data_IF_699977451772
#
_entry.id   IF_699977451772
#
_cell.length_a   1.000
_cell.length_b   1.000
_cell.length_c   1.000
_cell.angle_alpha   90.00
_cell.angle_beta   90.00
_cell.angle_gamma   90.00
#
_symmetry.space_group_name_H-M   'P 1'
#
loop_
_entity.id
_entity.type
_entity.pdbx_description
1 polymer ?
#
# COMPACT_ATOMS: atom_id res chain seq x y z
N UNK A 1 -1.75 19.89 24.15
CA UNK A 1 -1.63 19.83 22.80
C UNK A 1 -1.61 18.79 22.25
N UNK A 2 -1.90 18.27 21.39
CA UNK A 2 -2.35 17.17 20.42
C UNK A 2 -1.70 16.59 19.31
N UNK A 3 -0.83 15.68 19.36
CA UNK A 3 -0.22 15.04 17.82
C UNK A 3 -0.97 14.06 17.28
N UNK A 4 -1.31 14.38 16.08
CA UNK A 4 -1.82 14.01 15.23
C UNK A 4 -0.75 13.16 13.97
N UNK A 5 -0.85 12.00 13.50
CA UNK A 5 -0.03 11.90 12.15
C UNK A 5 -0.96 10.10 11.55
N UNK A 6 -0.89 10.09 10.60
CA UNK A 6 -1.16 8.99 9.45
C UNK A 6 0.48 8.02 8.90
N UNK A 7 1.62 8.97 9.29
CA UNK A 7 2.97 8.45 8.99
C UNK A 7 3.33 7.65 10.09
N UNK A 8 4.26 6.58 9.13
CA UNK A 8 5.10 5.40 10.62
C UNK A 8 6.17 6.28 11.54
N UNK A 9 6.08 6.20 11.96
CA UNK A 9 6.96 6.61 13.77
C UNK A 9 8.54 6.76 12.87
N UNK A 10 8.88 5.80 12.01
CA UNK A 10 10.27 6.08 11.32
C UNK A 10 10.08 7.51 10.40
N UNK A 11 8.51 7.61 9.74
CA UNK A 11 8.98 8.63 9.01
C UNK A 11 8.65 9.94 9.55
N UNK A 12 7.90 10.09 10.57
CA UNK A 12 7.27 10.64 11.92
C UNK A 12 8.43 11.91 12.52
N UNK A 13 9.02 10.97 12.69
CA UNK A 13 10.46 12.03 13.66
C UNK A 13 11.31 12.78 12.99
N UNK A 14 11.75 13.05 11.20
CA UNK A 14 11.41 14.46 10.38
C UNK A 14 11.01 15.41 10.73
N UNK A 15 10.10 15.21 10.69
CA UNK A 15 8.67 16.57 10.78
C UNK A 15 8.45 16.92 12.17
N UNK A 16 8.48 15.75 12.99
CA UNK A 16 8.43 16.81 14.52
C UNK A 16 9.88 16.61 15.22
N UNK A 17 10.45 17.31 15.35
CA UNK A 17 11.38 18.01 16.30
C UNK A 17 10.87 18.08 17.65
N UNK A 18 10.62 17.04 18.33
CA UNK A 18 10.75 16.10 19.23
C UNK A 18 11.20 16.48 20.48
N UNK A 19 12.58 16.88 19.79
CA UNK A 19 13.39 18.04 20.72
C UNK A 19 12.91 19.12 21.61
N UNK A 20 11.78 19.97 20.95
CA UNK A 20 11.32 21.09 21.35
C UNK A 20 10.15 20.76 21.98
N UNK A 21 9.32 19.81 21.92
CA UNK A 21 7.99 19.74 22.70
C UNK A 21 8.39 18.87 23.69
N UNK A 22 9.18 18.43 24.59
CA UNK A 22 9.30 17.52 25.50
C UNK A 22 8.40 16.71 25.59
N UNK A 23 7.73 15.90 24.30
CA UNK A 23 7.18 14.93 24.30
C UNK A 23 6.03 15.34 25.11
N UNK A 24 4.86 16.21 25.35
CA UNK A 24 4.16 15.95 26.65
C UNK A 24 2.93 16.59 25.06
N UNK A 25 2.32 15.55 24.95
CA UNK A 25 0.95 15.30 24.06
C UNK A 25 -0.20 15.22 25.25
N UNK A 26 -1.52 15.33 25.17
CA UNK A 26 -2.50 14.67 26.57
C UNK A 26 -3.33 13.65 25.04
N UNK A 27 -3.41 14.16 23.65
CA UNK A 27 -3.52 13.32 22.91
C UNK A 27 -3.54 13.00 21.78
N UNK A 28 -3.25 11.30 21.08
CA UNK A 28 -2.89 11.19 19.98
C UNK A 28 -3.78 10.90 18.93
N UNK A 29 -3.43 11.59 17.97
CA UNK A 29 -4.29 10.25 16.72
C UNK A 29 -3.90 10.40 15.48
N UNK A 30 -4.46 9.01 15.47
CA UNK A 30 -2.67 8.29 14.58
C UNK A 30 -3.82 6.81 13.36
N UNK A 31 -3.12 6.28 12.56
CA UNK A 31 -3.49 5.06 11.97
C UNK A 31 -3.75 3.92 13.48
N UNK A 32 -2.59 3.84 14.36
CA UNK A 32 -2.70 2.72 15.75
C UNK A 32 -4.25 2.84 15.88
N UNK A 33 -4.62 1.50 16.46
CA UNK A 33 -5.76 1.26 17.09
C UNK A 33 -6.09 2.28 18.48
N UNK A 34 -4.52 1.73 19.31
CA UNK A 34 -4.23 2.07 20.49
C UNK A 34 -4.21 3.79 20.63
N UNK A 35 -4.31 4.40 19.69
CA UNK A 35 -4.32 5.96 19.71
C UNK A 35 -5.43 6.45 20.53
N UNK A 36 -5.34 7.22 20.87
CA UNK A 36 -6.89 8.47 21.60
C UNK A 36 -7.89 8.44 20.49
N UNK A 37 -7.79 9.05 19.19
CA UNK A 37 -8.03 8.82 18.38
C UNK A 37 -7.79 8.35 16.92
N UNK A 38 -8.83 6.78 16.94
CA UNK A 38 -8.61 6.45 15.71
C UNK A 38 -8.92 7.02 14.25
N UNK A 39 -7.58 7.21 13.35
CA UNK A 39 -7.78 7.97 11.75
C UNK A 39 -7.19 7.11 10.89
N UNK A 40 -7.58 5.92 10.60
CA UNK A 40 -6.76 4.73 9.61
C UNK A 40 -6.78 5.92 8.00
N UNK A 41 -6.09 5.34 6.73
CA UNK A 41 -6.44 5.77 5.60
C UNK A 41 -7.43 5.81 4.61
N UNK A 42 -8.30 4.82 5.36
CA UNK A 42 -10.01 4.85 4.75
C UNK A 42 -10.35 3.51 5.63
N UNK A 43 -12.02 3.72 5.33
CA UNK A 43 -12.82 2.82 5.76
C UNK A 43 -13.92 2.22 5.31
N UNK A 44 -13.21 0.60 5.42
CA UNK A 44 -13.77 -0.48 4.04
C UNK A 44 -15.51 -0.93 4.30
N UNK A 45 -16.21 -0.37 3.43
CA UNK A 45 -17.50 -0.94 3.45
C UNK A 45 -17.83 -1.80 2.39
N UNK A 46 -18.74 -3.07 3.09
CA UNK A 46 -19.37 -3.75 2.49
C UNK A 46 -19.98 -3.20 0.78
N UNK A 47 -19.88 -3.84 -0.20
CA UNK A 47 -20.51 -3.61 -1.48
C UNK A 47 -21.85 -4.21 -1.13
N UNK A 48 -22.84 -3.71 -1.23
CA UNK A 48 -24.31 -4.33 -1.86
C UNK A 48 -24.36 -4.82 -2.91
N UNK A 49 -23.46 -4.83 -3.68
CA UNK A 49 -23.93 -5.99 -4.71
C UNK A 49 -22.74 -6.03 -6.10
N UNK A 50 -22.52 -7.69 -6.02
CA UNK A 50 -21.15 -7.99 -6.31
C UNK A 50 -21.78 -8.07 -7.92
N UNK A 51 -21.22 -7.09 -8.62
CA UNK A 51 -21.38 -7.33 -10.01
C UNK A 51 -20.81 -8.54 -10.91
N UNK A 52 -21.83 -9.11 -11.83
CA UNK A 52 -21.32 -10.43 -12.40
C UNK A 52 -20.00 -10.32 -13.46
N UNK A 53 -18.97 -10.19 -12.69
CA UNK A 53 -17.41 -10.12 -13.77
C UNK A 53 -16.98 -11.62 -13.58
N UNK A 54 -16.48 -11.80 -15.11
CA UNK A 54 -15.82 -12.83 -15.59
C UNK A 54 -14.61 -12.57 -15.45
N UNK A 55 -14.07 -12.87 -13.76
CA UNK A 55 -12.26 -13.24 -13.30
C UNK A 55 -11.40 -13.64 -14.22
N UNK A 56 -12.28 -14.92 -14.70
CA UNK A 56 -11.33 -15.65 -15.42
C UNK A 56 -10.88 -14.77 -17.16
N UNK A 57 -11.79 -14.45 -17.37
CA UNK A 57 -11.59 -13.95 -18.48
C UNK A 57 -10.65 -12.32 -18.55
N UNK A 58 -10.93 -11.80 -17.64
CA UNK A 58 -10.12 -10.92 -17.36
C UNK A 58 -8.72 -11.24 -16.45
N UNK A 59 -7.85 -12.09 -16.29
CA UNK A 59 -6.93 -12.75 -15.76
C UNK A 59 -6.01 -13.59 -17.12
N UNK A 60 -6.79 -14.28 -17.76
CA UNK A 60 -6.79 -14.59 -19.15
C UNK A 60 -6.05 -13.56 -19.63
N UNK A 61 -6.81 -12.28 -19.98
CA UNK A 61 -6.25 -11.33 -20.87
C UNK A 61 -5.31 -10.40 -20.61
N UNK A 62 -4.34 -10.83 -18.95
CA UNK A 62 -3.43 -10.29 -18.67
C UNK A 62 -1.83 -10.72 -19.40
N UNK A 63 -1.12 -9.71 -19.96
CA UNK A 63 0.15 -10.39 -20.52
C UNK A 63 1.31 -10.51 -19.56
N UNK A 64 1.33 -9.20 -19.00
CA UNK A 64 2.48 -9.17 -17.84
C UNK A 64 2.00 -9.76 -16.22
N UNK A 65 3.61 -9.73 -15.39
CA UNK A 65 3.52 -10.28 -14.12
C UNK A 65 3.16 -9.51 -13.36
N UNK A 66 4.15 -8.89 -12.88
CA UNK A 66 4.48 -8.05 -11.69
C UNK A 66 4.63 -6.77 -11.90
N UNK A 67 3.74 -5.29 -11.37
CA UNK A 67 3.57 -4.12 -11.51
C UNK A 67 4.25 -3.82 -9.90
N UNK A 68 4.90 -2.19 -9.84
CA UNK A 68 4.82 -1.72 -8.73
C UNK A 68 5.05 -0.16 -9.21
N UNK A 69 4.45 0.44 -8.75
CA UNK A 69 4.14 2.09 -8.67
C UNK A 69 4.41 2.41 -7.36
N UNK A 70 5.69 2.96 -7.00
CA UNK A 70 6.41 3.59 -6.35
C UNK A 70 7.20 4.93 -6.36
N UNK A 71 7.17 5.74 -5.35
CA UNK A 71 7.83 7.15 -5.48
C UNK A 71 8.83 6.93 -4.09
N UNK A 72 8.99 6.56 -3.03
CA UNK A 72 10.00 6.76 -1.96
C UNK A 72 10.82 5.23 -2.24
N UNK A 73 12.34 5.34 -2.19
CA UNK A 73 12.76 4.70 -2.95
C UNK A 73 14.34 4.19 -1.92
N UNK A 74 13.58 4.97 -0.69
CA UNK A 74 14.71 4.37 0.29
C UNK A 74 13.77 4.36 1.44
N UNK A 75 12.88 3.28 2.45
CA UNK A 75 12.53 2.59 3.22
C UNK A 75 12.86 2.05 3.96
N UNK A 76 12.12 1.96 5.10
CA UNK A 76 12.54 1.44 6.30
C UNK A 76 12.42 -0.02 6.05
N UNK A 77 11.44 -0.12 5.23
CA UNK A 77 10.86 -1.77 5.42
C UNK A 77 12.11 -2.85 4.11
N UNK A 78 12.77 -2.04 4.00
CA UNK A 78 13.83 -1.97 2.38
C UNK A 78 12.64 -2.51 1.39
N UNK A 79 11.59 -2.64 1.63
CA UNK A 79 11.07 -3.19 -0.12
C UNK A 79 12.08 -2.93 -1.19
N UNK A 80 12.55 -2.05 -1.78
CA UNK A 80 13.51 -1.81 -2.60
C UNK A 80 14.26 -3.04 -2.47
N UNK A 81 14.88 -3.47 -1.76
CA UNK A 81 15.92 -4.59 -1.67
C UNK A 81 15.54 -5.73 -1.92
N UNK A 82 14.11 -6.15 -1.24
CA UNK A 82 13.50 -7.09 -1.49
C UNK A 82 12.43 -7.11 -3.01
N UNK A 83 12.32 -5.87 -3.75
CA UNK A 83 11.63 -6.17 -4.88
C UNK A 83 13.24 -6.46 -6.09
N UNK A 84 14.27 -5.85 -5.60
CA UNK A 84 15.58 -6.32 -6.64
C UNK A 84 16.20 -7.71 -6.35
N UNK A 85 15.51 -8.15 -5.28
CA UNK A 85 16.08 -9.61 -4.70
C UNK A 85 15.21 -10.37 -6.46
N UNK A 86 13.59 -10.14 -5.85
CA UNK A 86 12.14 -10.90 -6.24
C UNK A 86 12.49 -10.59 -8.38
N UNK A 87 13.40 -9.38 -8.63
CA UNK A 87 13.21 -9.47 -10.02
C UNK A 87 14.33 -10.07 -11.03
N UNK A 88 14.87 -10.95 -9.89
CA UNK A 88 15.94 -11.87 -10.43
C UNK A 88 15.06 -13.42 -10.96
N UNK A 89 14.03 -12.86 -10.24
CA UNK A 89 13.44 -14.88 -10.44
C UNK A 89 12.05 -14.53 -11.10
N UNK A 90 11.34 -13.27 -11.19
CA UNK A 90 10.51 -13.35 -11.96
C UNK A 90 10.38 -11.85 -12.44
N UNK A 91 9.45 -10.91 -13.80
CA UNK A 91 9.71 -9.74 -14.20
C UNK A 91 8.72 -9.05 -13.64
N UNK A 92 9.09 -7.67 -12.60
CA UNK A 92 8.53 -6.82 -12.13
C UNK A 92 9.20 -5.68 -12.69
N UNK A 93 7.79 -4.87 -13.50
CA UNK A 93 7.91 -3.49 -13.84
C UNK A 93 7.84 -2.47 -13.08
N UNK A 94 8.94 -1.83 -12.69
CA UNK A 94 8.95 -0.60 -11.56
C UNK A 94 8.31 0.71 -12.46
N UNK A 95 7.58 1.40 -11.73
CA UNK A 95 7.21 2.47 -12.28
C UNK A 95 6.67 3.92 -11.08
N UNK A 96 7.23 5.00 -11.00
CA UNK A 96 7.31 6.26 -10.48
C UNK A 96 8.12 6.78 -10.52
N UNK A 97 8.87 7.21 -9.50
CA UNK A 97 9.73 7.87 -9.22
C UNK A 97 10.78 6.95 -9.08
N UNK A 98 11.30 5.95 -8.99
CA UNK A 98 11.80 5.06 -8.77
C UNK A 98 12.09 4.45 -9.37
N UNK A 99 11.46 4.17 -10.84
CA UNK A 99 11.33 3.99 -12.38
C UNK A 99 10.97 4.13 -13.27
N UNK A 100 10.72 3.86 -14.18
CA UNK A 100 10.05 4.33 -15.25
C UNK A 100 8.56 5.06 -15.51
N UNK A 101 8.76 6.29 -16.00
CA UNK A 101 7.36 7.18 -15.69
C UNK A 101 6.27 6.53 -16.25
N UNK A 102 5.10 6.94 -15.20
CA UNK A 102 3.42 6.30 -15.57
C UNK A 102 3.42 7.46 -16.81
N UNK A 103 2.89 6.71 -17.68
CA UNK A 103 1.95 7.16 -19.26
C UNK A 103 1.32 8.06 -18.90
N UNK A 104 0.11 8.43 -17.57
CA UNK A 104 -0.61 9.49 -16.87
C UNK A 104 0.14 10.16 -15.51
N UNK A 105 -0.26 11.44 -15.83
CA UNK A 105 0.19 12.51 -14.48
C UNK A 105 -0.29 11.87 -13.37
N UNK A 106 -1.49 11.40 -13.27
CA UNK A 106 -2.26 10.74 -11.98
C UNK A 106 -1.71 9.79 -11.55
N UNK A 107 -1.48 9.38 -10.39
CA UNK A 107 -0.70 8.01 -10.19
C UNK A 107 -2.26 7.06 -9.99
N UNK A 108 -3.62 7.46 -10.28
CA UNK A 108 -4.53 6.21 -10.05
C UNK A 108 -4.74 5.92 -11.50
N UNK A 109 -4.99 6.98 -12.60
CA UNK A 109 -4.78 6.46 -13.91
C UNK A 109 -3.54 5.22 -14.17
N UNK A 110 -2.34 5.95 -13.59
CA UNK A 110 -1.29 4.81 -13.95
C UNK A 110 -1.82 3.77 -13.40
N UNK A 111 -2.13 3.28 -12.19
CA UNK A 111 -2.46 2.06 -11.38
C UNK A 111 -3.44 1.24 -12.48
N UNK A 112 -4.47 1.71 -12.80
CA UNK A 112 -6.11 1.40 -13.38
C UNK A 112 -5.97 0.91 -14.84
N UNK A 113 -4.48 1.32 -15.28
CA UNK A 113 -4.25 0.84 -16.41
C UNK A 113 -2.79 -0.21 -16.83
N UNK A 114 -2.21 -0.17 -15.26
CA UNK A 114 -1.80 -1.14 -15.59
C UNK A 114 -2.55 -2.47 -14.90
N UNK A 115 -3.96 -1.99 -14.25
CA UNK A 115 -4.39 -3.16 -13.92
C UNK A 115 -5.31 -3.85 -15.02
N UNK A 116 -4.87 -3.60 -16.41
CA UNK A 116 -5.31 -4.14 -17.30
C UNK A 116 -4.61 -4.79 -18.48
N UNK A 117 -3.61 -4.88 -17.86
CA UNK A 117 -2.13 -5.89 -18.36
C UNK A 117 -1.44 -6.82 -17.45
N UNK A 118 -1.39 -6.35 -16.41
CA UNK A 118 -0.54 -6.61 -15.08
C UNK A 118 -1.75 -7.85 -14.20
N UNK A 119 -1.01 -9.18 -13.95
CA UNK A 119 -1.41 -10.29 -12.82
C UNK A 119 -1.57 -9.53 -11.70
N UNK A 120 -0.40 -9.36 -11.45
CA UNK A 120 0.13 -8.95 -9.73
C UNK A 120 0.65 -7.54 -9.46
N UNK A 121 0.26 -7.03 -8.33
CA UNK A 121 0.57 -5.83 -7.99
C UNK A 121 1.18 -5.39 -6.49
N UNK A 122 2.53 -4.77 -6.30
CA UNK A 122 3.12 -4.60 -5.16
C UNK A 122 2.40 -3.83 -4.27
N UNK A 123 1.62 -3.95 -3.47
CA UNK A 123 1.26 -3.59 -2.37
C UNK A 123 2.37 -3.50 -0.69
N UNK A 124 3.09 -2.68 -0.96
CA UNK A 124 4.60 -3.22 -0.71
C UNK A 124 4.43 -1.47 0.30
N UNK A 125 4.41 -1.04 1.85
CA UNK A 125 4.48 -0.62 2.95
C UNK A 125 6.14 -0.15 2.79
N UNK A 126 6.13 1.53 2.89
CA UNK A 126 7.26 1.94 3.29
C UNK A 126 8.01 1.73 4.91
N UNK A 127 7.12 1.10 5.53
CA UNK A 127 7.24 0.54 7.18
C UNK A 127 6.90 -0.03 7.46
N UNK A 128 7.31 -1.18 8.19
CA UNK A 128 7.12 -2.47 9.01
C UNK A 128 6.31 -2.43 9.95
N UNK A 129 5.02 -1.60 10.15
CA UNK A 129 5.09 -0.95 11.19
C UNK A 129 3.28 -2.07 11.71
N UNK A 130 3.15 -1.88 13.18
CA UNK A 130 1.62 -2.68 13.44
C UNK A 130 0.79 -1.54 13.02
N UNK A 131 -0.62 -2.01 12.41
CA UNK A 131 -1.47 -1.63 12.10
C UNK A 131 -1.61 -0.27 11.11
N UNK A 132 -0.11 0.02 10.61
CA UNK A 132 -0.21 0.25 9.34
C UNK A 132 0.16 0.21 8.01
N UNK A 133 -1.51 0.48 7.58
CA UNK A 133 -2.39 -0.29 6.49
C UNK A 133 -2.51 1.62 5.58
N UNK A 134 -2.10 1.44 4.00
CA UNK A 134 -2.30 2.53 3.63
C UNK A 134 -3.05 3.01 2.21
N UNK A 135 -3.28 3.48 1.39
CA UNK A 135 -3.48 3.81 0.02
C UNK A 135 -2.74 2.35 -0.50
N UNK A 136 -1.94 1.80 -0.26
CA UNK A 136 -1.13 1.25 -1.09
C UNK A 136 -1.76 -0.01 -1.26
N UNK A 137 -2.39 -0.46 -0.25
CA UNK A 137 -3.06 -1.94 -0.22
C UNK A 137 -4.68 -1.63 -0.40
N UNK A 138 -5.13 -0.27 -0.16
CA UNK A 138 -6.76 -0.08 -0.47
C UNK A 138 -6.93 0.34 -1.81
N UNK A 139 -5.69 0.25 -2.53
CA UNK A 139 -5.94 0.30 -3.89
C UNK A 139 -6.69 -1.09 -4.67
N UNK A 140 -6.48 -2.16 -3.84
CA UNK A 140 -7.41 -3.52 -4.38
C UNK A 140 -8.69 -2.98 -4.46
N UNK A 141 -9.08 -2.17 -3.23
CA UNK A 141 -11.02 -2.04 -3.04
C UNK A 141 -11.62 -1.05 -3.74
N UNK A 142 -10.60 -0.60 -4.91
CA UNK A 142 -11.42 0.16 -5.67
C UNK A 142 -11.85 0.00 -7.41
N UNK A 143 -12.99 0.17 -7.22
CA UNK A 143 -13.48 0.14 -8.69
C UNK A 143 -12.53 -0.15 -9.87
N UNK A 144 -12.51 -1.31 -10.21
CA UNK A 144 -11.77 -1.62 -11.62
C UNK A 144 -10.37 -1.77 -11.74
N UNK A 145 -9.61 -1.89 -10.01
CA UNK A 145 -8.69 -2.80 -9.92
C UNK A 145 -8.58 -3.89 -10.22
N UNK A 146 -8.38 -4.37 -11.29
CA UNK A 146 -8.51 -6.12 -11.35
C UNK A 146 -7.41 -6.95 -11.18
N UNK A 147 -6.25 -6.66 -10.45
CA UNK A 147 -4.73 -6.98 -10.13
C UNK A 147 -5.08 -7.80 -9.13
N UNK A 148 -4.09 -8.73 -8.40
CA UNK A 148 -3.79 -10.19 -7.22
C UNK A 148 -3.17 -8.94 -6.60
N UNK A 149 -3.44 -8.16 -5.60
CA UNK A 149 -2.19 -7.38 -4.62
C UNK A 149 -1.19 -8.82 -4.08
N UNK A 150 0.01 -8.38 -3.83
CA UNK A 150 1.26 -9.40 -2.91
C UNK A 150 1.31 -8.12 -2.02
N UNK A 151 1.28 -8.75 -0.67
CA UNK A 151 1.04 -7.18 0.61
C UNK A 151 2.50 -7.88 1.25
N UNK A 152 3.11 -6.60 1.35
CA UNK A 152 4.39 -6.70 2.43
C UNK A 152 3.92 -5.24 3.45
N UNK A 153 3.16 -5.66 4.53
CA UNK A 153 3.46 -4.39 5.35
C UNK A 153 3.20 -4.74 6.97
N UNK A 154 2.27 -4.37 7.68
CA UNK A 154 1.75 -4.11 9.19
C UNK A 154 1.81 -6.07 9.38
N UNK A 155 3.05 -6.44 10.14
CA UNK A 155 2.83 -7.74 10.61
C UNK A 155 1.36 -8.34 11.01
N UNK A 156 0.52 -7.51 11.39
CA UNK A 156 -1.07 -7.56 11.71
C UNK A 156 -1.86 -7.12 10.33
N UNK A 157 -1.10 -7.54 8.98
CA UNK A 157 -2.61 -6.99 8.09
C UNK A 157 -3.52 -7.94 7.91
N UNK A 158 -3.53 -9.25 8.45
CA UNK A 158 -4.19 -10.21 8.51
C UNK A 158 -5.64 -9.96 9.10
N UNK A 159 -5.81 -9.11 10.36
CA UNK A 159 -6.87 -8.43 11.08
C UNK A 159 -7.08 -7.34 10.01
N UNK A 160 -7.06 -6.96 9.08
CA UNK A 160 -7.74 -5.95 8.44
C UNK A 160 -8.43 -6.35 6.92
N UNK A 161 -7.50 -7.24 6.66
CA UNK A 161 -7.82 -8.15 5.06
C UNK A 161 -8.59 -9.15 5.34
N UNK A 162 -9.69 -9.16 4.05
CA UNK A 162 -10.15 -11.02 4.09
C UNK A 162 -9.41 -11.76 3.97
N UNK A 163 -9.90 -12.74 4.52
CA UNK A 163 -8.76 -13.92 4.75
C UNK A 163 -8.58 -14.36 3.32
N UNK A 164 -7.74 -15.38 3.10
CA UNK A 164 -7.25 -16.08 1.60
C UNK A 164 -7.04 -14.87 0.26
N UNK A 165 -6.79 -13.74 0.85
CA UNK A 165 -7.48 -12.61 -0.28
C UNK A 165 -5.85 -12.01 -0.34
N UNK A 166 -4.80 -12.42 0.22
CA UNK A 166 -3.38 -11.97 0.61
C UNK A 166 -2.14 -12.81 1.48
N UNK A 167 -1.23 -12.79 1.03
CA UNK A 167 0.20 -13.69 1.36
C UNK A 167 1.01 -12.18 1.78
N UNK A 168 0.78 -11.98 3.30
CA UNK A 168 2.18 -10.95 4.06
C UNK A 168 3.57 -11.60 3.94
N UNK A 169 4.14 -11.23 2.84
CA UNK A 169 5.76 -11.82 2.85
C UNK A 169 6.50 -11.36 3.64
#
# INVERSE_FOLDING_TARGET
MDFSTQESPYHTSGSFKADKLNMKFNWTQSYRKDSDGFSPYAFLRKQRQNPLTNYTAIFMNKTKNIAWVVSHCRTQSKREAYVKELSKYIDVDTYGRCGKPCLFKNREDCKSNLSKTYRFYLSFENSLCKDYLTEKILTMYRNGMNFIPIVRGAPNAGDYLPKNIHRNV
#
